data_IF_004762149994
#
_entry.id   IF_004762149994
#
_cell.length_a   1.000
_cell.length_b   1.000
_cell.length_c   1.000
_cell.angle_alpha   90.00
_cell.angle_beta   90.00
_cell.angle_gamma   90.00
#
_symmetry.space_group_name_H-M   'P 1'
#
loop_
_entity.id
_entity.type
_entity.pdbx_description
1 polymer ?
#
# COMPACT_ATOMS: atom_id res chain seq x y z
N UNK A 1 -44.79 -22.19 19.40
CA UNK A 1 -45.52 -21.07 20.82
C UNK A 1 -44.98 -19.81 19.90
N UNK A 2 -46.06 -19.21 19.67
CA UNK A 2 -46.04 -17.73 19.09
C UNK A 2 -46.64 -16.86 20.21
N UNK A 3 -45.52 -16.35 20.36
CA UNK A 3 -45.10 -15.24 21.33
C UNK A 3 -45.88 -13.57 20.79
N UNK A 4 -47.15 -13.43 21.61
CA UNK A 4 -47.66 -12.25 21.58
C UNK A 4 -46.95 -11.04 22.11
N UNK A 5 -46.37 -10.33 21.22
CA UNK A 5 -45.77 -9.05 21.38
C UNK A 5 -46.87 -7.98 22.25
N UNK A 6 -46.60 -7.42 23.39
CA UNK A 6 -47.55 -6.34 23.75
C UNK A 6 -46.96 -5.29 23.37
N UNK A 7 -48.18 -4.34 22.83
CA UNK A 7 -47.36 -3.18 22.52
C UNK A 7 -47.26 -1.73 23.29
N UNK A 8 -45.70 -1.35 22.83
CA UNK A 8 -45.16 -0.17 24.07
C UNK A 8 -46.36 1.39 24.35
N UNK A 9 -46.53 1.73 25.48
CA UNK A 9 -46.87 2.90 25.02
C UNK A 9 -46.47 4.14 24.50
N UNK A 10 -47.46 5.13 24.22
CA UNK A 10 -47.00 6.24 23.34
C UNK A 10 -45.92 6.87 23.84
N UNK A 11 -45.35 7.09 23.40
CA UNK A 11 -44.03 8.30 24.23
C UNK A 11 -44.83 9.47 23.72
N UNK A 12 -45.12 10.61 24.36
CA UNK A 12 -45.67 11.89 24.36
C UNK A 12 -44.22 12.59 23.67
N UNK A 13 -43.90 12.83 22.20
CA UNK A 13 -43.31 13.60 21.43
C UNK A 13 -43.26 15.06 22.21
N UNK A 14 -42.56 15.57 22.43
CA UNK A 14 -42.51 17.27 22.69
C UNK A 14 -42.79 17.89 21.15
N UNK A 15 -43.61 18.56 21.55
CA UNK A 15 -43.76 19.87 20.61
C UNK A 15 -43.54 21.22 20.86
N UNK A 16 -42.25 21.34 20.27
CA UNK A 16 -41.21 22.07 20.37
C UNK A 16 -39.75 22.57 19.12
N UNK A 17 -39.86 22.53 17.58
CA UNK A 17 -38.70 22.63 17.05
C UNK A 17 -38.72 24.47 17.05
N UNK A 18 -37.47 24.64 17.22
CA UNK A 18 -37.50 26.20 16.93
C UNK A 18 -37.36 26.44 15.29
N UNK A 19 -37.45 27.86 14.98
CA UNK A 19 -38.00 28.40 14.00
C UNK A 19 -36.49 28.00 13.25
N UNK A 20 -36.48 27.79 11.95
CA UNK A 20 -35.51 27.80 10.56
C UNK A 20 -35.32 29.17 10.44
N UNK A 21 -33.79 29.65 10.51
CA UNK A 21 -32.91 30.75 9.47
C UNK A 21 -32.95 30.48 8.78
N UNK A 22 -33.88 30.89 7.61
CA UNK A 22 -33.59 31.70 6.18
C UNK A 22 -32.43 32.60 6.27
N UNK A 23 -31.51 32.52 5.79
CA UNK A 23 -30.58 33.96 5.88
C UNK A 23 -29.38 33.66 4.42
N UNK A 24 -29.52 34.02 3.10
CA UNK A 24 -28.75 35.06 2.82
C UNK A 24 -28.20 33.94 1.67
N UNK A 25 -28.51 34.28 0.35
CA UNK A 25 -27.63 34.12 -0.64
C UNK A 25 -26.63 35.49 -0.79
N UNK A 26 -25.53 35.56 -1.50
CA UNK A 26 -25.05 36.47 -1.67
C UNK A 26 -25.09 36.08 -3.36
N UNK A 27 -25.82 36.99 -4.14
CA UNK A 27 -25.77 37.20 -5.56
C UNK A 27 -24.71 38.48 -6.55
N UNK A 28 -23.84 37.88 -6.68
CA UNK A 28 -23.57 38.58 -8.25
C UNK A 28 -22.13 40.13 -7.48
N UNK A 29 -21.19 40.03 -7.83
CA UNK A 29 -20.44 41.39 -8.62
C UNK A 29 -19.45 40.50 -9.99
N UNK A 30 -19.89 41.57 -11.25
CA UNK A 30 -19.18 41.77 -12.27
C UNK A 30 -18.01 42.46 -12.76
N UNK A 31 -17.61 42.31 -13.77
CA UNK A 31 -16.43 43.59 -14.42
C UNK A 31 -15.38 43.80 -13.53
N UNK A 32 -14.10 44.00 -13.98
CA UNK A 32 -14.01 44.60 -15.24
C UNK A 32 -12.70 44.50 -15.86
N UNK A 33 -12.23 44.75 -16.81
CA UNK A 33 -11.09 44.11 -17.64
C UNK A 33 -9.36 44.21 -17.64
N UNK A 34 -8.68 43.27 -18.62
CA UNK A 34 -7.76 43.78 -18.87
C UNK A 34 -6.67 42.66 -19.18
N UNK A 35 -6.17 42.36 -20.75
CA UNK A 35 -5.64 42.77 -21.33
C UNK A 35 -4.15 42.90 -21.22
N UNK A 36 -3.27 41.94 -21.34
CA UNK A 36 -1.76 42.40 -21.49
C UNK A 36 -1.00 40.75 -21.60
N UNK A 37 -1.03 40.98 -23.30
CA UNK A 37 0.02 40.08 -24.47
C UNK A 37 1.46 40.57 -23.86
N UNK A 38 1.93 39.62 -23.58
CA UNK A 38 3.70 39.70 -23.68
C UNK A 38 4.19 38.80 -24.37
N UNK A 39 4.81 38.42 -25.43
CA UNK A 39 5.72 37.83 -26.57
C UNK A 39 7.04 37.71 -25.95
N UNK A 40 7.50 36.61 -25.76
CA UNK A 40 8.75 37.06 -25.93
C UNK A 40 9.24 35.49 -25.34
N UNK A 41 9.70 34.29 -26.12
CA UNK A 41 11.17 33.45 -26.29
C UNK A 41 11.84 34.51 -26.85
N UNK A 42 13.19 33.76 -27.70
CA UNK A 42 13.39 32.37 -27.06
C UNK A 42 15.24 33.04 -26.61
N UNK A 43 15.77 31.46 -25.76
CA UNK A 43 16.90 31.27 -25.65
C UNK A 43 17.71 30.27 -25.41
N UNK A 44 18.02 29.06 -25.74
CA UNK A 44 19.05 28.04 -25.56
C UNK A 44 20.26 28.19 -25.39
N UNK A 45 20.99 27.46 -24.34
CA UNK A 45 22.48 27.76 -24.40
C UNK A 45 22.24 26.14 -24.54
N UNK A 46 23.32 25.35 -26.00
CA UNK A 46 23.82 23.92 -25.94
C UNK A 46 25.36 24.32 -25.12
N UNK A 47 25.19 22.78 -24.39
CA UNK A 47 26.11 22.63 -23.88
C UNK A 47 27.10 21.16 -23.99
N UNK A 48 28.04 21.66 -24.94
CA UNK A 48 29.01 20.53 -25.41
C UNK A 48 29.37 19.56 -24.41
N UNK A 49 29.45 18.31 -25.52
CA UNK A 49 29.67 16.92 -24.35
C UNK A 49 31.35 17.14 -24.34
N UNK A 50 31.56 16.91 -23.23
CA UNK A 50 33.12 16.67 -22.75
C UNK A 50 32.83 15.21 -22.14
N UNK A 51 33.87 14.23 -22.76
CA UNK A 51 34.54 12.96 -22.57
C UNK A 51 35.49 13.46 -21.88
N UNK A 52 35.53 12.89 -20.27
CA UNK A 52 36.85 12.64 -19.47
C UNK A 52 36.52 11.48 -19.02
N UNK A 53 37.37 10.77 -19.72
CA UNK A 53 37.83 9.01 -18.94
C UNK A 53 38.57 9.66 -17.40
N UNK A 54 37.86 8.82 -16.22
CA UNK A 54 38.69 8.89 -15.07
C UNK A 54 38.42 7.69 -14.21
N UNK A 55 40.17 6.90 -14.33
CA UNK A 55 41.11 5.69 -14.08
C UNK A 55 40.15 5.71 -12.40
N UNK A 56 39.82 4.27 -12.23
CA UNK A 56 39.76 4.03 -11.00
C UNK A 56 41.11 4.36 -9.74
N UNK A 57 40.89 4.71 -8.79
CA UNK A 57 41.63 4.76 -7.60
C UNK A 57 41.28 4.32 -6.69
N UNK A 58 41.77 3.55 -5.79
CA UNK A 58 41.12 2.86 -4.71
C UNK A 58 41.25 3.78 -3.38
N UNK A 59 40.00 4.37 -2.55
CA UNK A 59 40.03 4.97 -1.30
C UNK A 59 41.10 4.15 -0.22
N UNK A 60 42.51 4.63 0.01
CA UNK A 60 42.95 4.65 1.08
C UNK A 60 42.82 4.58 1.96
N UNK A 61 42.61 3.87 3.67
CA UNK A 61 42.51 3.87 4.85
C UNK A 61 43.04 5.25 5.93
N UNK A 62 42.59 5.95 6.79
CA UNK A 62 42.82 6.72 7.49
C UNK A 62 42.71 6.42 8.82
N UNK A 63 43.81 5.59 9.52
CA UNK A 63 44.89 6.18 10.11
C UNK A 63 44.25 6.75 11.33
N UNK A 64 44.63 6.50 12.61
CA UNK A 64 44.15 6.79 14.38
C UNK A 64 44.11 8.70 14.00
N UNK A 65 43.78 8.68 15.28
CA UNK A 65 43.59 10.44 15.84
C UNK A 65 44.99 10.44 16.31
N UNK A 66 46.24 11.83 16.13
CA UNK A 66 47.20 11.95 16.74
C UNK A 66 46.41 13.20 17.85
N UNK A 67 47.04 12.87 18.91
CA UNK A 67 46.83 14.29 20.28
C UNK A 67 47.82 15.44 19.83
N UNK A 68 47.23 16.79 19.73
CA UNK A 68 48.16 18.07 19.50
C UNK A 68 48.50 18.50 20.96
N UNK A 69 49.51 18.65 21.05
CA UNK A 69 49.92 19.63 22.43
C UNK A 69 49.08 20.80 22.39
N UNK A 70 48.96 21.09 24.19
CA UNK A 70 48.33 22.41 24.89
C UNK A 70 49.42 23.52 24.06
N UNK A 71 49.05 24.39 23.66
CA UNK A 71 49.61 25.77 23.28
C UNK A 71 48.63 26.90 24.13
N UNK A 72 48.97 27.27 25.38
CA UNK A 72 48.39 28.36 25.70
C UNK A 72 48.92 29.57 25.85
N UNK A 73 47.34 29.75 24.71
CA UNK A 73 46.99 31.41 23.79
C UNK A 73 46.36 31.97 25.06
N UNK A 74 46.43 33.12 25.50
CA UNK A 74 45.48 34.43 25.97
C UNK A 74 44.90 35.12 24.81
N UNK A 75 44.01 34.96 24.91
CA UNK A 75 43.17 35.82 24.17
C UNK A 75 41.52 35.39 23.75
N UNK A 76 41.38 36.71 24.28
CA UNK A 76 39.69 37.51 24.30
C UNK A 76 38.84 36.18 24.06
N UNK A 77 38.07 36.66 25.10
CA UNK A 77 36.62 35.65 25.13
C UNK A 77 35.74 35.66 24.15
N UNK A 78 34.96 34.95 23.39
CA UNK A 78 34.15 35.13 22.89
C UNK A 78 32.61 35.49 24.02
N UNK A 79 31.98 36.41 23.48
CA UNK A 79 31.00 37.02 24.43
C UNK A 79 29.70 35.82 24.14
N UNK A 80 29.21 35.94 25.09
CA UNK A 80 27.48 35.06 25.52
C UNK A 80 27.11 33.89 24.22
N UNK A 81 27.64 32.59 25.20
CA UNK A 81 26.02 31.71 24.83
C UNK A 81 25.96 31.29 26.16
N UNK A 82 25.47 32.43 27.23
CA UNK A 82 24.67 31.25 28.20
C UNK A 82 23.46 31.66 28.33
N UNK A 83 22.43 31.89 27.22
CA UNK A 83 21.18 32.18 27.77
C UNK A 83 20.18 30.99 26.81
N UNK A 84 21.09 29.89 26.47
CA UNK A 84 20.09 28.81 25.61
C UNK A 84 19.35 27.53 26.99
N UNK A 85 19.69 28.18 28.26
CA UNK A 85 18.46 27.28 28.86
C UNK A 85 17.03 27.60 29.11
N UNK A 86 16.65 28.78 28.44
CA UNK A 86 15.11 28.99 28.65
C UNK A 86 14.31 28.77 27.36
N UNK A 87 14.96 28.49 25.87
CA UNK A 87 14.31 27.63 24.66
C UNK A 87 14.41 26.19 24.90
N UNK A 88 15.34 25.42 25.79
CA UNK A 88 14.84 23.55 26.14
C UNK A 88 13.79 23.37 26.43
N UNK A 89 13.37 24.68 27.98
CA UNK A 89 12.02 24.22 28.61
C UNK A 89 10.81 24.73 27.79
N UNK A 90 10.88 25.55 27.25
CA UNK A 90 9.69 25.84 25.78
C UNK A 90 9.18 24.30 24.85
N UNK A 91 10.61 24.13 24.33
CA UNK A 91 10.56 22.97 23.67
C UNK A 91 9.63 21.76 24.09
N UNK A 92 10.40 21.55 25.47
CA UNK A 92 9.65 20.21 26.08
C UNK A 92 8.38 20.62 26.43
N UNK A 93 7.71 22.08 27.10
CA UNK A 93 6.62 22.02 26.81
C UNK A 93 5.76 22.04 25.52
N UNK A 94 6.20 22.58 24.91
CA UNK A 94 5.48 22.32 23.51
C UNK A 94 5.02 21.18 22.87
N UNK A 95 6.47 20.36 22.92
CA UNK A 95 6.46 18.61 22.94
C UNK A 95 5.28 18.48 23.43
N UNK A 96 5.31 18.28 24.77
CA UNK A 96 4.28 17.53 25.61
C UNK A 96 2.58 18.05 25.41
N UNK A 97 2.57 19.39 25.17
CA UNK A 97 1.51 19.86 24.83
C UNK A 97 0.76 19.17 23.18
N UNK A 98 1.96 19.15 22.34
CA UNK A 98 1.47 18.91 21.64
C UNK A 98 1.12 17.19 21.42
N UNK A 99 1.42 16.25 22.15
CA UNK A 99 1.73 15.03 22.46
C UNK A 99 -0.24 14.79 22.93
N UNK A 100 -0.56 15.49 24.29
CA UNK A 100 -1.55 15.84 24.55
C UNK A 100 -2.60 15.76 23.52
N UNK A 101 -2.75 17.05 22.48
CA UNK A 101 -3.55 17.70 21.95
C UNK A 101 -3.62 16.25 20.66
N UNK A 102 -2.55 15.72 20.45
CA UNK A 102 -2.84 14.41 19.49
C UNK A 102 -3.66 13.48 19.82
N UNK A 103 -3.07 12.98 21.48
CA UNK A 103 -4.19 11.98 21.94
C UNK A 103 -5.18 12.26 22.01
N UNK A 104 -5.98 13.45 22.54
CA UNK A 104 -7.12 13.89 22.17
C UNK A 104 -7.91 13.91 21.35
N UNK A 105 -7.38 14.39 20.27
CA UNK A 105 -7.61 14.22 18.88
C UNK A 105 -7.85 12.81 18.10
N UNK A 106 -7.03 11.78 18.82
CA UNK A 106 -7.41 10.48 18.33
C UNK A 106 -8.63 10.36 19.22
N UNK A 107 -8.56 10.15 20.53
CA UNK A 107 -9.55 9.91 21.26
C UNK A 107 -11.29 10.33 20.63
N UNK A 108 -10.86 11.42 20.33
CA UNK A 108 -12.63 12.64 19.95
C UNK A 108 -12.74 11.37 18.69
N UNK A 109 -12.13 11.75 17.48
CA UNK A 109 -12.37 11.10 16.32
C UNK A 109 -12.92 9.31 16.15
N UNK A 110 -12.38 9.03 17.01
CA UNK A 110 -12.59 7.67 17.94
C UNK A 110 -14.33 7.15 18.65
N UNK A 111 -14.75 8.34 19.40
CA UNK A 111 -15.35 8.86 19.93
C UNK A 111 -17.18 9.06 19.43
N UNK A 112 -16.85 10.33 18.39
CA UNK A 112 -17.63 11.04 17.78
C UNK A 112 -18.02 9.77 16.94
N UNK A 113 -17.27 9.34 15.88
CA UNK A 113 -17.43 8.72 14.19
C UNK A 113 -18.10 9.65 13.61
N UNK A 114 -18.31 11.23 13.54
CA UNK A 114 -18.58 12.23 12.80
C UNK A 114 -17.55 12.70 12.20
N UNK A 115 -17.57 11.92 10.74
CA UNK A 115 -16.76 12.73 9.71
C UNK A 115 -17.14 14.18 9.71
N UNK A 116 -17.99 14.62 10.03
CA UNK A 116 -18.01 16.13 9.83
C UNK A 116 -16.93 17.35 10.17
N UNK A 117 -16.24 16.66 11.76
CA UNK A 117 -15.08 17.50 12.05
C UNK A 117 -13.08 17.25 11.73
N UNK A 118 -13.48 16.39 10.50
CA UNK A 118 -12.40 15.83 9.73
C UNK A 118 -11.41 16.92 9.89
N UNK A 119 -11.83 18.52 9.26
CA UNK A 119 -11.60 19.86 8.96
C UNK A 119 -10.96 20.35 9.83
N UNK A 120 -11.79 20.27 11.32
CA UNK A 120 -11.14 20.74 12.60
C UNK A 120 -10.44 19.98 12.94
N UNK A 121 -10.10 18.56 12.75
CA UNK A 121 -8.75 17.87 12.84
C UNK A 121 -7.75 18.34 12.71
N UNK A 122 -7.48 18.26 10.98
CA UNK A 122 -6.70 18.87 10.06
C UNK A 122 -6.18 20.51 11.06
N UNK A 123 -7.10 21.09 10.59
CA UNK A 123 -6.70 22.57 11.63
C UNK A 123 -6.18 22.16 12.69
N UNK A 124 -6.38 21.59 13.62
CA UNK A 124 -5.65 21.37 14.92
C UNK A 124 -4.01 20.69 14.62
N UNK A 125 -4.06 19.84 13.93
CA UNK A 125 -2.67 19.15 13.10
C UNK A 125 -1.94 20.62 12.68
N UNK A 126 -2.49 21.54 12.03
CA UNK A 126 -1.94 22.25 11.51
C UNK A 126 -1.19 23.18 12.21
N UNK A 127 -2.03 23.82 12.94
CA UNK A 127 -1.24 24.55 14.40
C UNK A 127 -0.08 23.77 15.30
N UNK A 128 -0.80 22.51 15.32
CA UNK A 128 0.68 22.11 15.90
C UNK A 128 1.97 22.07 15.37
N UNK A 129 1.81 21.58 13.67
CA UNK A 129 3.03 21.70 13.15
C UNK A 129 3.21 23.22 12.99
N UNK A 130 2.99 24.10 13.18
CA UNK A 130 3.05 25.95 13.25
C UNK A 130 4.02 26.03 14.39
N UNK A 131 3.15 25.90 15.79
CA UNK A 131 3.82 25.50 16.86
C UNK A 131 5.20 24.99 17.20
N UNK A 132 5.05 23.65 16.83
CA UNK A 132 6.48 22.63 16.69
C UNK A 132 7.26 24.12 15.78
N UNK A 133 7.16 23.99 14.56
CA UNK A 133 8.12 25.00 13.62
C UNK A 133 9.33 26.33 14.53
N UNK A 134 7.78 26.56 14.77
CA UNK A 134 8.18 28.12 15.78
C UNK A 134 9.10 27.54 16.88
N UNK A 135 8.90 26.79 17.30
CA UNK A 135 9.98 26.17 18.85
C UNK A 135 11.33 25.36 18.19
N UNK A 136 11.64 24.86 16.97
CA UNK A 136 12.64 24.34 16.95
C UNK A 136 12.27 22.41 16.90
N UNK A 137 10.88 22.14 17.08
CA UNK A 137 10.57 21.19 17.62
C UNK A 137 9.84 20.39 15.97
N UNK A 138 10.24 19.10 15.77
CA UNK A 138 9.96 18.66 14.60
C UNK A 138 8.72 17.88 15.32
N UNK A 139 7.37 18.24 14.47
CA UNK A 139 5.64 17.07 14.93
C UNK A 139 6.21 15.92 14.21
N UNK A 140 6.81 15.78 13.01
CA UNK A 140 7.39 14.24 12.55
C UNK A 140 8.04 13.27 13.74
N UNK A 141 8.87 13.93 14.76
CA UNK A 141 9.62 13.14 15.47
C UNK A 141 8.77 12.84 16.52
N UNK A 142 8.18 13.90 16.92
CA UNK A 142 6.28 13.51 17.81
C UNK A 142 5.81 12.84 17.27
N UNK A 143 5.30 12.59 16.65
CA UNK A 143 4.02 11.61 15.94
C UNK A 143 5.01 9.83 15.67
N UNK A 144 5.89 9.85 15.59
CA UNK A 144 6.72 8.94 15.53
C UNK A 144 7.20 8.48 16.85
N UNK A 145 7.33 8.93 18.24
CA UNK A 145 7.55 8.79 19.40
C UNK A 145 6.56 7.59 19.96
N UNK A 146 6.80 6.41 20.48
CA UNK A 146 6.47 5.55 21.30
C UNK A 146 5.44 6.02 22.78
N UNK A 147 4.95 7.23 22.49
CA UNK A 147 4.28 7.93 24.01
C UNK A 147 3.20 7.62 24.57
N UNK A 148 2.47 6.79 24.10
CA UNK A 148 1.09 6.40 24.72
C UNK A 148 1.32 4.70 24.72
N UNK A 149 1.44 4.02 25.48
CA UNK A 149 1.46 2.70 26.17
C UNK A 149 2.37 2.17 25.03
N UNK A 150 4.01 2.40 25.02
CA UNK A 150 4.84 1.78 24.16
C UNK A 150 4.73 1.88 22.30
N UNK A 151 3.80 2.69 22.31
CA UNK A 151 3.45 2.62 21.02
C UNK A 151 3.38 4.14 20.27
N UNK A 152 3.34 4.13 18.87
CA UNK A 152 3.02 5.89 18.13
C UNK A 152 1.56 6.41 18.59
N UNK A 153 1.29 7.15 18.58
CA UNK A 153 0.07 7.95 18.33
C UNK A 153 -0.53 7.61 16.75
N UNK A 154 0.52 7.07 15.91
CA UNK A 154 -0.02 6.18 14.31
C UNK A 154 -0.63 5.08 14.93
N UNK A 155 -0.01 4.36 15.48
CA UNK A 155 -0.58 3.16 15.71
C UNK A 155 -2.03 2.93 16.40
N UNK A 156 -2.22 3.94 17.68
CA UNK A 156 -3.25 4.26 18.14
C UNK A 156 -4.51 4.50 17.46
N UNK A 157 -4.09 5.36 16.44
CA UNK A 157 -4.81 6.31 15.74
C UNK A 157 -5.66 4.89 14.63
N UNK A 158 -4.85 3.87 14.22
CA UNK A 158 -5.02 2.88 13.40
C UNK A 158 -6.40 1.25 14.14
N UNK A 159 -5.68 1.64 15.50
CA UNK A 159 -6.25 0.27 16.06
C UNK A 159 -7.72 0.80 17.02
N UNK A 160 -7.82 2.59 17.21
CA UNK A 160 -9.22 2.26 17.24
C UNK A 160 -10.09 2.60 16.66
N UNK A 161 -9.84 3.45 15.13
CA UNK A 161 -10.46 3.55 14.16
C UNK A 161 -11.65 2.33 13.79
N UNK A 162 -12.96 3.10 13.47
CA UNK A 162 -13.74 2.20 13.27
C UNK A 162 -14.13 1.54 12.03
N UNK A 163 -14.51 -0.11 12.08
CA UNK A 163 -14.35 -0.48 10.49
C UNK A 163 -15.31 0.38 9.52
N UNK A 164 -14.28 -0.11 8.23
CA UNK A 164 -15.26 0.83 7.34
C UNK A 164 -16.34 0.37 6.71
N UNK A 165 -17.24 -0.51 7.37
CA UNK A 165 -18.45 -1.33 6.60
C UNK A 165 -19.57 -0.54 6.00
N UNK A 166 -19.40 0.77 5.87
CA UNK A 166 -20.24 1.61 5.31
C UNK A 166 -19.62 2.66 4.32
N UNK A 167 -18.67 2.80 4.08
CA UNK A 167 -17.74 3.91 3.73
C UNK A 167 -17.27 3.83 2.09
N UNK A 168 -18.15 2.98 1.20
CA UNK A 168 -18.06 2.48 -0.22
C UNK A 168 -19.02 4.17 -0.74
N UNK A 169 -19.31 4.77 -0.32
CA UNK A 169 -19.77 5.75 -0.80
C UNK A 169 -18.92 7.21 -0.78
N UNK A 170 -18.49 6.81 0.30
CA UNK A 170 -17.14 8.27 0.96
C UNK A 170 -15.92 8.18 -0.05
N UNK A 171 -15.49 7.35 -0.79
CA UNK A 171 -14.28 8.17 -1.86
C UNK A 171 -14.32 9.26 -2.07
N UNK A 172 -15.23 10.35 -2.35
CA UNK A 172 -14.88 11.36 -2.61
C UNK A 172 -15.20 12.81 -1.49
N UNK A 173 -14.52 12.20 0.44
CA UNK A 173 -14.49 13.56 1.12
C UNK A 173 -13.10 13.28 0.80
N UNK A 174 -12.28 13.69 0.41
CA UNK A 174 -11.05 14.73 1.69
C UNK A 174 -9.93 13.43 1.81
N UNK A 175 -9.13 13.75 2.13
CA UNK A 175 -7.93 13.29 3.26
C UNK A 175 -8.53 12.87 4.35
N UNK A 176 -8.61 11.14 4.44
CA UNK A 176 -8.63 10.57 6.14
C UNK A 176 -7.57 11.56 6.54
N UNK A 177 -8.21 11.65 8.38
CA UNK A 177 -6.94 12.32 9.41
C UNK A 177 -6.08 11.23 9.46
N UNK A 178 -6.29 10.14 9.51
CA UNK A 178 -4.94 9.04 9.58
C UNK A 178 -3.81 9.52 8.14
N UNK A 179 -4.56 9.45 7.23
CA UNK A 179 -3.35 10.35 6.04
C UNK A 179 -3.17 11.69 6.00
N UNK A 180 -3.76 12.48 6.97
CA UNK A 180 -3.26 13.54 7.07
C UNK A 180 -2.06 13.27 8.38
N UNK A 181 -2.39 12.37 9.42
CA UNK A 181 -1.18 12.56 10.20
C UNK A 181 0.12 11.53 9.90
N UNK A 182 -0.19 10.65 8.65
CA UNK A 182 0.98 10.28 8.31
C UNK A 182 1.62 10.90 7.32
N UNK A 183 0.89 12.28 6.78
CA UNK A 183 1.99 12.81 5.93
C UNK A 183 2.51 13.88 7.09
N UNK A 184 2.55 14.54 8.29
CA UNK A 184 2.52 15.17 8.95
C UNK A 184 4.01 14.60 9.75
N UNK A 185 3.72 13.32 9.72
CA UNK A 185 4.80 12.29 9.56
C UNK A 185 5.99 12.04 9.13
N UNK A 186 5.77 12.27 8.00
CA UNK A 186 6.81 11.99 6.66
C UNK A 186 8.34 12.80 6.95
N UNK A 187 8.99 12.05 6.77
CA UNK A 187 9.54 10.80 6.51
C UNK A 187 9.16 9.29 7.47
N UNK A 188 9.03 8.73 6.99
CA UNK A 188 8.53 7.71 8.33
C UNK A 188 9.72 7.06 8.38
N UNK A 189 10.29 6.73 9.66
CA UNK A 189 11.48 5.43 10.29
C UNK A 189 10.91 4.42 10.04
N UNK A 190 11.52 3.24 9.73
CA UNK A 190 11.74 2.23 9.17
C UNK A 190 11.12 1.24 10.59
N UNK A 191 10.79 1.88 11.54
CA UNK A 191 10.30 1.45 13.19
C UNK A 191 8.89 1.63 13.25
N UNK A 192 8.47 2.72 12.77
CA UNK A 192 7.23 3.14 12.56
C UNK A 192 6.57 2.64 11.43
N UNK A 193 6.91 2.31 10.06
CA UNK A 193 6.36 1.44 9.06
C UNK A 193 5.75 0.13 10.08
N UNK A 194 6.90 -0.48 10.29
CA UNK A 194 6.45 -1.86 11.44
C UNK A 194 5.42 -1.89 12.28
N UNK A 195 5.18 -0.45 13.01
CA UNK A 195 4.54 0.48 14.08
C UNK A 195 2.91 -0.29 13.70
N UNK A 196 2.87 0.72 12.25
CA UNK A 196 1.82 0.94 11.46
C UNK A 196 1.13 -0.57 10.82
N UNK A 197 2.03 -1.02 10.25
CA UNK A 197 1.48 -2.33 9.84
C UNK A 197 1.54 -3.23 11.53
N UNK A 198 2.04 -3.59 11.97
CA UNK A 198 1.49 -4.01 13.18
C UNK A 198 0.10 -3.65 13.71
N UNK A 199 -0.23 -2.08 13.50
CA UNK A 199 -1.68 -1.88 13.90
C UNK A 199 -2.61 -2.16 12.89
N UNK A 200 -2.75 -2.28 11.86
CA UNK A 200 -3.55 -2.83 10.44
C UNK A 200 -3.46 -4.68 10.75
N UNK A 201 -2.69 -5.17 11.28
CA UNK A 201 -2.36 -6.90 11.37
C UNK A 201 -3.54 -6.41 13.10
N UNK A 202 -3.55 -5.83 13.83
CA UNK A 202 -4.39 -5.49 15.09
C UNK A 202 -5.92 -5.94 14.64
N UNK A 203 -6.07 -4.75 13.80
CA UNK A 203 -7.44 -4.86 13.31
C UNK A 203 -8.11 -5.68 12.46
N UNK A 204 -6.74 -6.11 11.87
CA UNK A 204 -7.29 -7.05 10.41
C UNK A 204 -7.57 -6.51 9.23
N UNK A 205 -7.68 -5.13 9.50
CA UNK A 205 -7.93 -4.02 8.26
C UNK A 205 -7.18 -3.96 6.83
N UNK A 206 -7.89 -4.81 6.04
CA UNK A 206 -6.69 -4.80 4.39
C UNK A 206 -6.86 -4.14 3.70
N UNK A 207 -8.65 -3.15 3.63
CA UNK A 207 -8.74 -2.12 3.09
C UNK A 207 -8.01 -1.14 3.27
N UNK A 208 -7.38 -0.14 4.93
CA UNK A 208 -7.04 0.49 5.28
C UNK A 208 -5.23 0.03 4.82
N UNK A 209 -5.05 -1.01 5.18
CA UNK A 209 -3.60 -1.46 4.83
C UNK A 209 -3.05 -1.55 3.00
N UNK A 210 -3.96 -2.03 2.26
CA UNK A 210 -3.65 -1.09 0.94
C UNK A 210 -4.36 0.27 0.86
N UNK A 211 -5.09 1.11 1.15
CA UNK A 211 -4.82 2.75 1.40
C UNK A 211 -3.44 3.19 1.86
N UNK A 212 -2.98 2.40 2.69
CA UNK A 212 -1.93 3.43 3.41
C UNK A 212 -0.51 2.61 2.32
N UNK A 213 -0.32 1.42 1.79
CA UNK A 213 0.55 1.41 0.92
C UNK A 213 0.16 2.28 -0.42
N UNK A 214 -0.27 2.95 -0.78
CA UNK A 214 -0.84 3.57 -1.83
C UNK A 214 -0.44 5.29 -1.54
N UNK A 215 -0.44 5.40 -0.12
CA UNK A 215 0.33 7.09 -0.26
C UNK A 215 1.64 6.70 0.10
N UNK A 216 2.57 7.82 -0.92
CA UNK A 216 3.95 7.23 -1.03
C UNK A 216 5.02 8.07 -0.22
N UNK A 217 4.29 8.29 1.30
CA UNK A 217 4.93 8.83 2.48
C UNK A 217 5.24 7.30 3.34
N UNK A 218 4.41 6.40 2.84
CA UNK A 218 4.26 4.67 3.74
C UNK A 218 5.34 3.62 2.83
N UNK A 219 4.54 3.76 1.36
CA UNK A 219 5.68 2.80 0.88
C UNK A 219 6.22 3.91 -0.66
N UNK A 220 7.12 4.24 -0.14
CA UNK A 220 8.44 5.03 -1.38
C UNK A 220 8.75 4.00 -2.60
N UNK A 221 7.79 4.58 -3.82
CA UNK A 221 8.61 3.71 -5.12
C UNK A 221 9.52 3.87 -5.02
N UNK A 222 10.45 2.60 -5.45
CA UNK A 222 11.60 2.44 -5.75
C UNK A 222 11.85 3.27 -6.60
N UNK A 223 12.64 4.23 -7.04
CA UNK A 223 13.03 5.22 -7.78
C UNK A 223 13.81 4.74 -8.93
N UNK A 224 14.11 3.37 -8.98
CA UNK A 224 14.47 2.60 -10.07
C UNK A 224 13.03 2.48 -11.04
N UNK A 225 11.89 2.27 -10.82
CA UNK A 225 10.61 2.07 -10.81
C UNK A 225 10.03 3.27 -11.56
N UNK A 226 10.16 4.24 -11.02
CA UNK A 226 9.82 5.36 -11.57
C UNK A 226 10.09 6.06 -12.54
N UNK A 227 11.54 5.92 -12.19
CA UNK A 227 12.42 6.64 -13.97
C UNK A 227 12.25 5.96 -14.90
N UNK A 228 12.31 4.36 -14.82
CA UNK A 228 12.29 3.56 -15.74
C UNK A 228 10.83 3.25 -17.03
N UNK A 229 10.04 3.03 -15.93
CA UNK A 229 8.65 2.77 -16.15
C UNK A 229 8.10 4.06 -16.19
N UNK A 230 8.23 5.21 -15.58
CA UNK A 230 7.88 6.52 -15.81
C UNK A 230 6.61 7.22 -14.45
N UNK A 231 6.39 8.57 -14.90
CA UNK A 231 5.77 8.75 -13.48
C UNK A 231 4.18 8.15 -13.46
N UNK A 232 4.13 7.69 -14.20
CA UNK A 232 2.60 7.37 -14.30
C UNK A 232 2.32 5.62 -14.35
N UNK A 233 2.94 5.20 -12.80
CA UNK A 233 2.98 3.79 -12.88
C UNK A 233 1.30 3.78 -12.02
N UNK A 234 0.43 2.80 -12.60
CA UNK A 234 -0.85 2.54 -11.88
C UNK A 234 -0.26 1.57 -10.47
N UNK A 235 -0.30 1.96 -8.84
CA UNK A 235 -0.71 0.86 -8.15
C UNK A 235 -0.92 -0.38 -8.44
N UNK A 236 -0.01 -1.55 -7.65
CA UNK A 236 -0.67 -2.72 -7.59
C UNK A 236 -1.89 -2.84 -7.07
N UNK A 237 -3.00 -3.51 -7.58
CA UNK A 237 -4.29 -3.62 -6.97
C UNK A 237 -4.41 -5.37 -6.43
N UNK A 238 -4.55 -5.44 -4.75
CA UNK A 238 -4.95 -6.22 -4.09
C UNK A 238 -6.43 -6.67 -3.00
N UNK A 239 -6.61 -7.30 -3.54
CA UNK A 239 -8.15 -7.60 -2.92
C UNK A 239 -8.03 -8.86 -2.08
N UNK A 240 -8.69 -9.06 -0.54
CA UNK A 240 -8.67 -10.30 0.04
C UNK A 240 -9.91 -10.53 0.33
N UNK A 241 -10.37 -11.87 0.07
CA UNK A 241 -11.51 -12.31 0.45
C UNK A 241 -12.01 -13.47 1.66
N UNK A 242 -11.86 -13.19 2.51
CA UNK A 242 -12.19 -14.24 3.35
C UNK A 242 -13.31 -15.45 3.67
N UNK A 243 -12.81 -16.35 2.58
CA UNK A 243 -14.19 -17.27 2.61
C UNK A 243 -14.66 -18.07 4.09
N UNK A 244 -15.78 -18.00 4.12
CA UNK A 244 -16.81 -18.13 4.99
C UNK A 244 -16.48 -19.99 5.65
N UNK A 245 -16.49 -20.51 6.38
CA UNK A 245 -16.23 -22.28 6.73
C UNK A 245 -14.99 -22.76 7.33
N UNK A 246 -15.18 -24.05 7.77
CA UNK A 246 -14.15 -24.35 8.87
C UNK A 246 -12.88 -24.29 8.24
N UNK A 247 -11.85 -23.83 7.34
CA UNK A 247 -10.94 -24.36 7.03
C UNK A 247 -9.88 -23.16 6.94
N UNK A 248 -10.23 -22.00 7.66
CA UNK A 248 -9.42 -20.81 7.31
C UNK A 248 -8.67 -20.59 6.47
N UNK A 249 -9.80 -20.74 5.34
CA UNK A 249 -9.31 -20.47 3.73
C UNK A 249 -9.69 -18.84 3.45
N UNK A 250 -8.66 -18.29 2.45
CA UNK A 250 -8.79 -17.30 1.82
C UNK A 250 -8.65 -17.09 0.40
N UNK A 251 -8.96 -15.66 -0.01
CA UNK A 251 -8.40 -15.51 -1.77
C UNK A 251 -7.90 -14.42 -1.71
N UNK A 252 -7.21 -14.50 -2.66
CA UNK A 252 -6.23 -13.33 -2.85
C UNK A 252 -6.26 -12.36 -4.65
N UNK A 253 -7.26 -11.71 -4.85
CA UNK A 253 -7.17 -11.06 -6.09
C UNK A 253 -6.15 -10.17 -6.03
N UNK A 254 -5.50 -10.29 -7.45
CA UNK A 254 -4.29 -9.33 -7.13
C UNK A 254 -4.31 -8.92 -9.07
N UNK A 255 -3.83 -7.64 -9.28
CA UNK A 255 -3.63 -6.98 -10.42
C UNK A 255 -1.93 -6.03 -10.46
N UNK A 256 -1.34 -6.72 -11.52
CA UNK A 256 0.11 -6.31 -11.66
C UNK A 256 -0.07 -5.49 -12.93
N UNK A 257 0.24 -4.47 -12.93
CA UNK A 257 0.46 -3.50 -14.22
C UNK A 257 1.78 -3.44 -14.51
N UNK A 258 2.29 -3.49 -15.73
CA UNK A 258 3.52 -3.60 -16.16
C UNK A 258 4.21 -4.63 -15.90
N UNK A 259 3.36 -5.71 -15.43
CA UNK A 259 4.24 -7.02 -14.86
C UNK A 259 5.55 -7.45 -15.79
N UNK A 260 5.45 -7.55 -16.74
CA UNK A 260 6.79 -7.92 -17.81
C UNK A 260 8.01 -7.13 -17.52
N UNK A 261 7.43 -5.82 -17.81
CA UNK A 261 9.06 -4.88 -17.92
C UNK A 261 8.96 -4.73 -16.49
N UNK A 262 8.77 -4.61 -15.63
CA UNK A 262 9.02 -4.73 -13.92
C UNK A 262 9.80 -5.93 -13.41
N UNK A 263 9.67 -7.06 -13.87
CA UNK A 263 10.27 -8.03 -14.07
C UNK A 263 11.69 -8.27 -14.53
N UNK A 264 11.13 -7.94 -16.07
CA UNK A 264 12.51 -7.35 -16.79
C UNK A 264 13.67 -6.30 -15.76
N UNK A 265 13.42 -5.12 -15.49
CA UNK A 265 13.81 -3.80 -14.86
C UNK A 265 14.01 -3.71 -13.45
N UNK A 266 13.13 -4.10 -12.60
CA UNK A 266 13.52 -3.88 -11.08
C UNK A 266 13.91 -5.02 -10.76
N UNK A 267 13.22 -6.26 -11.29
CA UNK A 267 13.79 -7.90 -11.06
C UNK A 267 13.18 -8.28 -9.64
N UNK A 268 11.72 -7.14 -9.16
CA UNK A 268 11.21 -7.73 -7.94
C UNK A 268 9.83 -7.23 -8.06
N UNK A 269 8.56 -7.97 -7.97
CA UNK A 269 7.58 -7.36 -7.48
C UNK A 269 6.81 -7.74 -6.29
N UNK A 270 6.57 -7.29 -5.29
CA UNK A 270 6.07 -7.44 -4.00
C UNK A 270 4.38 -6.93 -3.87
N UNK A 271 3.71 -7.89 -3.36
CA UNK A 271 2.44 -7.70 -3.12
C UNK A 271 2.57 -7.98 -1.32
N UNK A 272 1.91 -6.91 -0.59
CA UNK A 272 1.71 -7.29 0.71
C UNK A 272 0.17 -7.42 1.15
N UNK A 273 -0.26 -8.38 1.88
CA UNK A 273 -1.60 -7.93 2.11
C UNK A 273 -1.99 -8.62 3.45
N UNK A 274 -2.88 -8.47 4.15
CA UNK A 274 -3.32 -9.34 5.98
C UNK A 274 -4.60 -9.82 5.46
N UNK A 275 -4.27 -11.63 5.46
CA UNK A 275 -5.50 -12.27 5.78
C UNK A 275 -5.26 -13.03 6.86
N UNK A 276 -6.33 -13.54 7.31
CA UNK A 276 -6.53 -14.64 9.03
C UNK A 276 -5.41 -14.13 9.66
N UNK A 277 -5.66 -12.69 9.98
CA UNK A 277 -4.88 -11.79 11.25
C UNK A 277 -3.26 -12.28 11.20
N UNK A 278 -2.79 -12.68 9.62
CA UNK A 278 -1.53 -12.37 9.27
C UNK A 278 -0.80 -11.84 7.80
N UNK A 279 0.00 -11.03 8.33
CA UNK A 279 0.50 -9.75 7.18
C UNK A 279 1.80 -10.94 6.11
N UNK A 280 1.18 -10.89 5.23
CA UNK A 280 1.83 -11.93 3.61
C UNK A 280 2.65 -11.30 3.14
N UNK A 281 3.61 -11.76 2.53
CA UNK A 281 4.02 -11.26 0.94
C UNK A 281 4.35 -11.99 0.22
N UNK A 282 3.38 -11.77 -0.68
CA UNK A 282 4.23 -12.27 -2.36
C UNK A 282 4.84 -11.91 -3.43
N UNK A 283 6.19 -12.50 -3.68
CA UNK A 283 6.61 -11.80 -4.37
C UNK A 283 6.62 -12.80 -5.74
N UNK A 284 7.21 -11.70 -6.95
CA UNK A 284 7.30 -12.43 -8.00
C UNK A 284 9.12 -11.89 -8.53
N UNK A 285 9.97 -12.70 -8.37
CA UNK A 285 11.53 -11.97 -8.34
C UNK A 285 12.51 -12.86 -9.78
N UNK A 286 13.48 -12.54 -9.91
CA UNK A 286 14.40 -12.82 -10.30
C UNK A 286 15.44 -13.57 -9.62
N UNK A 287 15.86 -14.59 -9.54
CA UNK A 287 16.93 -15.16 -8.83
C UNK A 287 18.04 -14.42 -9.24
N UNK A 288 18.92 -14.41 -8.33
CA UNK A 288 20.41 -13.98 -8.10
C UNK A 288 21.44 -15.03 -8.53
N UNK A 289 21.12 -16.08 -8.05
CA UNK A 289 22.09 -17.69 -8.11
C UNK A 289 22.25 -17.01 -6.10
N UNK A 290 21.49 -16.93 -5.25
CA UNK A 290 21.75 -16.93 -3.86
C UNK A 290 21.12 -18.02 -3.35
N UNK A 291 22.36 -18.34 -2.23
CA UNK A 291 21.57 -19.72 -1.81
C UNK A 291 21.30 -19.47 -0.30
N UNK A 292 19.94 -20.06 -0.16
CA UNK A 292 19.12 -19.28 0.73
C UNK A 292 17.57 -20.05 0.66
N UNK A 293 17.53 -19.87 -0.75
CA UNK A 293 15.97 -19.82 -1.11
C UNK A 293 14.88 -21.33 -0.82
N UNK A 294 14.38 -21.85 0.06
CA UNK A 294 13.27 -23.21 0.26
C UNK A 294 13.00 -22.93 -1.14
N UNK A 295 13.25 -24.16 -1.74
CA UNK A 295 12.66 -24.56 -2.74
C UNK A 295 11.26 -25.42 -2.79
N UNK A 296 9.66 -25.25 -2.79
CA UNK A 296 9.48 -26.38 -2.91
C UNK A 296 9.11 -27.41 -3.89
N UNK A 297 9.28 -28.83 -2.84
CA UNK A 297 9.28 -30.40 -3.28
C UNK A 297 11.11 -30.37 -3.67
N UNK A 298 11.90 -29.10 -3.39
CA UNK A 298 13.46 -29.79 -3.62
C UNK A 298 14.35 -29.44 -2.73
N UNK A 299 14.49 -30.24 -1.97
CA UNK A 299 15.82 -29.83 -0.44
C UNK A 299 17.07 -28.78 -0.34
N UNK A 300 17.45 -29.09 -2.16
CA UNK A 300 19.10 -29.18 -2.28
C UNK A 300 19.16 -28.49 -3.79
N UNK A 301 18.32 -28.29 -3.96
CA UNK A 301 18.21 -27.14 -5.73
C UNK A 301 18.65 -25.75 -5.47
N UNK A 302 19.87 -25.33 -5.50
CA UNK A 302 19.95 -23.74 -6.31
C UNK A 302 19.08 -23.49 -7.28
N UNK A 303 18.52 -22.13 -7.17
CA UNK A 303 17.58 -21.78 -7.80
C UNK A 303 18.57 -20.78 -9.02
N UNK A 304 19.05 -21.33 -10.23
CA UNK A 304 19.68 -20.95 -11.03
C UNK A 304 19.47 -18.98 -11.45
N UNK A 305 21.01 -18.67 -11.20
CA UNK A 305 20.93 -16.78 -11.09
C UNK A 305 19.79 -16.55 -12.58
N UNK A 306 19.06 -15.66 -12.33
CA UNK A 306 18.39 -15.22 -13.86
C UNK A 306 17.20 -16.30 -14.05
N UNK A 307 16.56 -17.22 -12.99
CA UNK A 307 15.03 -17.76 -13.12
C UNK A 307 14.67 -17.02 -12.69
N UNK A 308 13.17 -17.01 -13.13
CA UNK A 308 12.15 -15.91 -12.68
C UNK A 308 11.14 -16.91 -11.43
N UNK A 309 10.70 -16.69 -10.17
CA UNK A 309 10.31 -17.26 -9.32
C UNK A 309 9.64 -16.51 -8.92
N UNK A 310 8.46 -17.17 -8.07
CA UNK A 310 7.70 -16.61 -6.79
C UNK A 310 7.72 -16.83 -5.53
N UNK A 311 7.63 -16.21 -4.75
CA UNK A 311 8.09 -16.60 -3.18
C UNK A 311 6.81 -16.23 -2.28
N UNK A 312 6.80 -16.77 -1.47
CA UNK A 312 5.79 -16.54 -0.71
C UNK A 312 6.36 -16.68 0.92
N UNK A 313 5.92 -15.51 1.81
CA UNK A 313 7.04 -15.34 3.24
C UNK A 313 5.80 -14.45 4.01
N UNK A 314 5.64 -15.22 5.51
CA UNK A 314 5.66 -14.16 6.38
C UNK A 314 6.12 -13.02 6.83
N UNK A 315 5.23 -11.96 7.50
CA UNK A 315 6.13 -10.52 7.71
C UNK A 315 5.82 -10.38 9.29
N UNK A 316 6.68 -9.89 9.53
CA UNK A 316 6.64 -8.86 10.79
C UNK A 316 6.29 -9.56 12.49
N UNK A 317 5.48 -9.45 13.07
CA UNK A 317 5.00 -10.67 13.98
C UNK A 317 4.12 -11.05 14.28
N UNK A 318 3.93 -11.79 12.96
CA UNK A 318 2.29 -12.56 12.52
C UNK A 318 2.61 -13.85 12.98
N UNK A 319 1.79 -15.14 13.44
CA UNK A 319 1.70 -16.07 13.84
C UNK A 319 2.71 -16.83 13.14
N UNK A 320 2.92 -18.37 13.64
CA UNK A 320 3.54 -19.24 12.64
C UNK A 320 2.02 -19.43 12.26
N UNK A 321 2.22 -20.59 11.39
CA UNK A 321 1.01 -21.10 10.31
C UNK A 321 1.51 -22.31 9.38
N UNK A 322 0.57 -23.06 9.17
CA UNK A 322 0.80 -23.87 7.72
C UNK A 322 0.11 -23.12 6.72
N UNK A 323 0.46 -23.68 5.88
CA UNK A 323 0.01 -23.22 5.00
C UNK A 323 0.18 -24.20 3.03
N UNK A 324 -1.11 -24.38 2.73
CA UNK A 324 -1.15 -25.16 1.54
C UNK A 324 -2.23 -24.17 0.72
N UNK A 325 -1.67 -23.72 -0.34
CA UNK A 325 -1.85 -22.60 -1.27
C UNK A 325 -1.54 -22.67 -3.15
N UNK A 326 -2.30 -22.30 -3.89
CA UNK A 326 -1.81 -22.01 -4.87
C UNK A 326 -2.06 -21.07 -5.69
N UNK A 327 -1.54 -21.05 -6.77
CA UNK A 327 -1.56 -19.69 -7.17
C UNK A 327 -1.85 -19.71 -8.87
N UNK A 328 -3.26 -18.73 -9.49
CA UNK A 328 -4.34 -19.29 -10.26
C UNK A 328 -3.94 -18.20 -11.17
N UNK A 329 -3.34 -18.06 -12.56
CA UNK A 329 -3.03 -17.27 -13.04
C UNK A 329 -4.17 -17.64 -14.73
N UNK A 330 -5.48 -17.47 -15.11
CA UNK A 330 -6.20 -17.11 -16.37
C UNK A 330 -5.93 -16.87 -17.43
N UNK A 331 -5.88 -17.05 -18.38
CA UNK A 331 -6.20 -16.58 -19.76
C UNK A 331 -6.76 -15.21 -20.11
N UNK A 332 -5.55 -14.06 -20.25
CA UNK A 332 -6.34 -12.87 -20.37
C UNK A 332 -7.84 -12.43 -21.25
N UNK A 333 -7.97 -13.59 -22.77
CA UNK A 333 -8.94 -13.67 -23.13
C UNK A 333 -10.23 -14.01 -22.02
N UNK A 334 -10.54 -14.58 -20.96
CA UNK A 334 -11.45 -15.03 -20.36
C UNK A 334 -11.80 -13.75 -19.55
N UNK A 335 -11.28 -13.21 -19.33
CA UNK A 335 -11.60 -11.66 -18.05
C UNK A 335 -12.07 -10.82 -18.81
N UNK A 336 -11.93 -10.86 -20.25
CA UNK A 336 -12.99 -9.53 -21.32
C UNK A 336 -14.68 -9.99 -20.88
N UNK A 337 -15.00 -11.25 -20.73
CA UNK A 337 -16.19 -12.25 -21.07
C UNK A 337 -17.52 -11.93 -19.95
N UNK A 338 -16.71 -11.49 -18.43
CA UNK A 338 -17.61 -11.49 -17.37
C UNK A 338 -17.51 -9.96 -16.55
N UNK A 339 -17.40 -8.91 -17.56
CA UNK A 339 -18.11 -7.44 -17.37
C UNK A 339 -19.28 -8.00 -16.18
N UNK A 340 -19.41 -7.38 -15.14
CA UNK A 340 -21.14 -7.71 -14.97
C UNK A 340 -22.07 -7.26 -15.52
N UNK A 341 -22.95 -8.19 -15.72
CA UNK A 341 -24.06 -7.21 -16.81
C UNK A 341 -24.64 -6.28 -15.73
N UNK A 342 -24.58 -5.27 -15.60
CA UNK A 342 -25.07 -3.82 -15.26
C UNK A 342 -26.90 -4.41 -15.39
N UNK A 343 -27.96 -4.60 -14.60
CA UNK A 343 -29.10 -5.68 -14.85
C UNK A 343 -29.39 -4.43 -15.47
N UNK A 344 -30.08 -4.49 -16.69
CA UNK A 344 -30.94 -3.36 -17.35
C UNK A 344 -32.33 -3.00 -16.86
N UNK A 345 -31.76 -1.79 -16.05
CA UNK A 345 -32.95 -0.80 -15.75
C UNK A 345 -34.28 -1.12 -16.74
N UNK A 346 -35.45 -1.91 -16.49
CA UNK A 346 -36.74 -1.79 -17.22
C UNK A 346 -37.37 -0.35 -17.21
N UNK A 347 -36.67 0.73 -18.15
CA UNK A 347 -37.70 1.54 -18.76
C UNK A 347 -36.91 2.26 -20.20
N UNK A 348 -38.59 2.00 -20.75
CA UNK A 348 -38.99 2.83 -22.02
C UNK A 348 -38.74 2.06 -23.52
N UNK A 349 -39.65 2.01 -23.89
CA UNK A 349 -39.74 1.35 -25.49
C UNK A 349 -39.07 2.33 -26.65
N UNK A 350 -38.12 2.68 -26.91
CA UNK A 350 -37.41 3.45 -28.07
C UNK A 350 -37.27 2.89 -29.35
N UNK A 351 -37.65 3.13 -30.21
CA UNK A 351 -37.60 2.66 -31.63
C UNK A 351 -36.97 2.49 -32.43
N UNK A 352 -36.32 1.26 -33.41
CA UNK A 352 -36.25 1.01 -34.05
C UNK A 352 -35.22 2.08 -34.88
N UNK A 353 -33.99 2.11 -35.04
CA UNK A 353 -32.80 2.08 -36.20
C UNK A 353 -31.86 1.24 -36.42
N UNK A 354 -31.93 0.82 -37.75
CA UNK A 354 -31.48 -0.74 -38.13
C UNK A 354 -29.90 -0.01 -38.65
N UNK A 355 -29.39 0.26 -38.20
CA UNK A 355 -27.62 0.06 -38.74
C UNK A 355 -27.30 -0.89 -39.82
N UNK A 356 -27.02 -0.92 -41.31
CA UNK A 356 -26.63 -2.02 -42.07
C UNK A 356 -24.91 -1.78 -42.42
N UNK A 357 -24.41 -1.76 -41.75
CA UNK A 357 -23.19 -1.40 -41.89
C UNK A 357 -21.98 -2.88 -41.47
N UNK A 358 -22.19 -4.15 -41.37
CA UNK A 358 -21.32 -5.10 -40.83
C UNK A 358 -21.73 -6.49 -41.98
N UNK A 359 -21.48 -6.10 -43.33
CA UNK A 359 -21.71 -7.25 -44.31
C UNK A 359 -20.27 -7.73 -45.30
N UNK A 360 -19.26 -7.22 -44.74
CA UNK A 360 -17.96 -7.35 -45.83
C UNK A 360 -17.01 -7.09 -44.82
N UNK A 361 -16.48 -8.63 -44.01
CA UNK A 361 -15.24 -8.57 -43.70
C UNK A 361 -15.26 -9.97 -42.96
N UNK A 362 -14.03 -10.69 -43.85
CA UNK A 362 -13.46 -11.70 -44.11
C UNK A 362 -13.94 -12.92 -43.26
N UNK A 363 -14.35 -13.87 -44.22
CA UNK A 363 -14.99 -15.31 -43.93
C UNK A 363 -13.62 -15.97 -43.32
N UNK A 364 -12.74 -15.34 -42.37
CA UNK A 364 -11.64 -16.01 -41.64
C UNK A 364 -12.22 -16.71 -40.32
N UNK A 365 -12.43 -18.39 -40.87
CA UNK A 365 -12.36 -19.01 -40.10
C UNK A 365 -12.60 -19.27 -38.77
N UNK A 366 -14.15 -19.28 -38.06
CA UNK A 366 -14.54 -19.52 -37.27
C UNK A 366 -13.88 -20.78 -36.38
N UNK A 367 -12.76 -20.89 -36.00
CA UNK A 367 -12.12 -21.81 -35.45
C UNK A 367 -12.08 -21.68 -34.17
N UNK A 368 -12.83 -22.15 -33.63
CA UNK A 368 -13.58 -22.30 -32.04
C UNK A 368 -12.44 -21.85 -31.57
N UNK A 369 -11.92 -20.55 -30.65
CA UNK A 369 -10.92 -20.11 -30.07
C UNK A 369 -11.25 -21.11 -28.51
N UNK A 370 -10.27 -22.05 -28.66
CA UNK A 370 -10.18 -22.95 -27.20
C UNK A 370 -9.53 -21.96 -26.54
N UNK A 371 -9.48 -21.65 -25.14
CA UNK A 371 -9.15 -21.18 -24.17
C UNK A 371 -8.08 -21.73 -23.57
N UNK A 372 -7.01 -21.12 -23.15
CA UNK A 372 -5.69 -21.54 -23.02
C UNK A 372 -5.60 -22.03 -21.51
N UNK A 373 -5.15 -23.19 -21.53
CA UNK A 373 -4.93 -23.56 -20.25
C UNK A 373 -4.48 -22.74 -19.28
N UNK A 374 -5.28 -22.80 -17.80
CA UNK A 374 -5.16 -22.13 -16.79
C UNK A 374 -4.11 -22.37 -16.11
N UNK A 375 -2.77 -21.52 -15.78
CA UNK A 375 -1.53 -21.99 -14.72
C UNK A 375 -1.93 -22.05 -13.27
N UNK A 376 -1.47 -22.84 -13.23
CA UNK A 376 -1.83 -23.28 -11.20
C UNK A 376 -0.34 -23.34 -11.08
N UNK A 377 0.42 -23.00 -9.67
CA UNK A 377 1.28 -23.32 -9.38
C UNK A 377 0.95 -23.52 -7.63
N UNK A 378 1.33 -24.63 -7.20
CA UNK A 378 1.43 -25.03 -5.78
C UNK A 378 2.38 -24.67 -4.81
N UNK A 379 1.86 -23.99 -3.83
CA UNK A 379 3.15 -23.34 -3.10
C UNK A 379 2.62 -23.89 -1.15
N UNK A 380 3.30 -24.81 -0.75
CA UNK A 380 3.15 -25.48 0.37
C UNK A 380 4.47 -25.81 0.97
N UNK A 381 4.16 -25.68 2.48
CA UNK A 381 4.55 -25.94 3.49
C UNK A 381 4.63 -27.15 4.42
N UNK A 382 5.91 -28.14 4.75
CA UNK A 382 5.14 -29.35 5.71
C UNK A 382 6.00 -29.07 6.61
N UNK A 383 6.14 -27.63 7.00
CA UNK A 383 6.70 -27.48 8.21
C UNK A 383 5.43 -25.50 8.47
N UNK A 384 5.76 -25.54 9.90
CA UNK A 384 5.23 -23.80 9.67
C UNK A 384 5.59 -23.08 9.39
N UNK A 385 5.49 -21.85 8.27
CA UNK A 385 5.74 -20.94 8.65
C UNK A 385 5.90 -19.46 9.03
N UNK A 386 7.46 -19.36 9.47
CA UNK A 386 7.65 -18.36 10.72
C UNK A 386 7.99 -17.25 9.90
N UNK A 387 7.68 -15.98 10.47
CA UNK A 387 8.12 -14.67 10.31
C UNK A 387 9.43 -14.65 10.40
N UNK A 388 9.81 -13.37 9.98
CA UNK A 388 11.52 -13.26 9.55
C UNK A 388 12.55 -13.15 10.81
N UNK A 389 12.99 -14.33 11.22
CA UNK A 389 13.57 -15.02 12.46
C UNK A 389 15.31 -15.06 11.33
N UNK A 390 16.52 -15.46 12.31
CA UNK A 390 17.25 -15.77 11.35
C UNK A 390 17.48 -16.97 10.64
N UNK A 391 16.55 -17.74 10.85
CA UNK A 391 16.60 -19.06 9.74
C UNK A 391 14.75 -19.33 9.14
N UNK A 392 14.05 -18.56 8.51
CA UNK A 392 13.08 -18.40 7.99
C UNK A 392 13.39 -17.94 6.02
N UNK A 393 13.31 -19.21 5.80
CA UNK A 393 13.40 -19.38 4.35
C UNK A 393 11.86 -19.14 3.81
N UNK A 394 11.80 -18.62 3.13
CA UNK A 394 10.32 -17.83 2.42
C UNK A 394 10.48 -19.39 1.23
N UNK A 395 8.81 -19.75 1.02
CA UNK A 395 8.78 -20.39 0.09
C UNK A 395 8.83 -20.17 -1.29
N UNK A 396 9.99 -21.00 -1.77
CA UNK A 396 9.70 -20.23 -3.19
C UNK A 396 9.70 -21.74 -3.90
N UNK A 397 8.35 -20.94 -5.71
CA UNK A 397 8.68 -22.06 -7.02
C UNK A 397 9.12 -21.30 -7.93
N UNK A 398 9.38 -22.10 -9.25
CA UNK A 398 10.45 -21.34 -9.80
C UNK A 398 9.42 -21.98 -10.84
N UNK A 399 9.47 -20.55 -12.05
CA UNK A 399 8.22 -20.64 -13.12
C UNK A 399 8.49 -21.58 -13.77
N UNK A 400 10.01 -21.90 -14.19
CA UNK A 400 10.29 -23.47 -15.51
C UNK A 400 9.87 -24.13 -14.51
N UNK A 401 9.04 -24.39 -13.47
CA UNK A 401 9.17 -26.21 -13.29
C UNK A 401 7.54 -25.90 -13.80
N UNK A 402 6.88 -25.41 -14.38
CA UNK A 402 5.36 -25.41 -14.88
C UNK A 402 5.77 -24.70 -16.40
N UNK A 403 5.67 -25.76 -17.25
CA UNK A 403 5.69 -25.51 -19.08
C UNK A 403 4.78 -24.10 -19.21
N UNK A 404 3.43 -24.40 -18.65
CA UNK A 404 2.84 -22.99 -19.14
C UNK A 404 3.18 -21.31 -17.91
N UNK A 405 3.40 -21.52 -16.84
CA UNK A 405 4.29 -20.95 -16.01
C UNK A 405 5.74 -19.74 -16.31
N UNK A 406 6.34 -20.74 -17.31
CA UNK A 406 7.47 -20.36 -17.75
C UNK A 406 7.54 -19.40 -19.05
N UNK A 407 5.96 -19.05 -19.48
CA UNK A 407 5.39 -18.28 -20.37
C UNK A 407 5.84 -17.11 -20.57
N UNK A 408 5.18 -16.49 -19.01
CA UNK A 408 5.32 -15.65 -18.43
C UNK A 408 6.70 -14.74 -18.23
N UNK A 409 7.53 -15.54 -18.77
CA UNK A 409 8.86 -14.41 -19.01
C UNK A 409 8.88 -13.88 -20.42
N UNK A 410 8.06 -14.28 -21.12
CA UNK A 410 8.04 -13.69 -22.35
C UNK A 410 6.66 -12.50 -22.14
N UNK A 411 6.96 -11.16 -23.45
CA UNK A 411 5.93 -10.29 -23.30
C UNK A 411 5.04 -10.21 -24.04
N UNK A 412 4.90 -10.70 -25.11
CA UNK A 412 3.74 -11.07 -26.16
C UNK A 412 3.18 -13.02 -25.32
N UNK A 413 2.91 -13.00 -23.94
CA UNK A 413 2.20 -13.89 -23.13
C UNK A 413 0.97 -13.49 -23.31
N UNK A 414 0.45 -14.94 -23.45
CA UNK A 414 -1.58 -14.84 -23.50
C UNK A 414 -2.13 -14.60 -22.28
N UNK A 415 -1.30 -14.73 -20.90
CA UNK A 415 -1.62 -14.16 -19.85
C UNK A 415 -1.68 -12.81 -19.24
N UNK A 416 -0.95 -12.20 -19.90
CA UNK A 416 -0.84 -10.25 -19.71
C UNK A 416 -1.91 -9.85 -20.81
N UNK A 417 -2.94 -9.45 -19.79
CA UNK A 417 -3.78 -8.59 -21.11
C UNK A 417 -3.64 -7.88 -21.62
N UNK A 418 -4.15 -7.26 -22.81
CA UNK A 418 -3.72 -6.16 -23.30
C UNK A 418 -3.22 -4.57 -23.07
N UNK A 419 -3.68 -4.39 -21.74
CA UNK A 419 -4.05 -3.51 -21.17
C UNK A 419 -2.34 -3.57 -19.89
N UNK A 420 -1.69 -4.34 -20.42
CA UNK A 420 -0.31 -5.12 -19.60
C UNK A 420 -0.45 -5.05 -18.54
N UNK A 421 -1.46 -5.73 -17.66
CA UNK A 421 -1.58 -6.19 -16.23
C UNK A 421 -1.44 -7.37 -16.29
N UNK A 422 -0.69 -8.08 -15.16
CA UNK A 422 -1.28 -9.56 -14.98
C UNK A 422 -2.51 -9.75 -13.81
N UNK A 423 -3.31 -10.30 -13.95
CA UNK A 423 -4.35 -11.25 -13.18
C UNK A 423 -4.01 -12.04 -12.85
N UNK A 424 -3.89 -12.37 -11.55
CA UNK A 424 -3.81 -13.36 -10.64
C UNK A 424 -4.74 -14.04 -9.15
N UNK A 425 -4.77 -14.45 -9.11
CA UNK A 425 -5.77 -15.28 -7.58
C UNK A 425 -4.64 -15.99 -6.76
N UNK A 426 -4.57 -15.87 -5.80
CA UNK A 426 -4.03 -16.70 -4.65
C UNK A 426 -5.67 -17.29 -3.77
N UNK A 427 -4.90 -18.78 -3.89
CA UNK A 427 -5.83 -19.46 -3.47
C UNK A 427 -5.31 -20.10 -1.79
N UNK A 428 -5.22 -19.90 -0.33
CA UNK A 428 -4.50 -20.73 0.61
C UNK A 428 -5.55 -21.18 1.56
N UNK A 429 -5.63 -21.88 2.32
CA UNK A 429 -5.56 -22.96 3.52
C UNK A 429 -4.65 -22.80 4.72
N UNK A 430 -4.95 -22.56 5.79
CA UNK A 430 -3.89 -22.39 7.12
C UNK A 430 -4.28 -23.76 7.63
N UNK A 431 -4.22 -24.92 6.79
CA UNK A 431 -4.02 -26.29 7.51
C UNK A 431 -2.83 -26.66 7.02
N UNK A 432 -2.15 -27.93 7.99
CA UNK A 432 -1.30 -28.92 7.38
C UNK A 432 -1.15 -29.00 5.78
N UNK A 433 -0.42 -29.67 5.19
CA UNK A 433 -0.72 -29.91 3.87
C UNK A 433 -1.67 -31.54 4.49
N UNK A 434 -2.84 -32.01 3.85
CA UNK A 434 -3.30 -33.02 4.09
C UNK A 434 -2.53 -33.77 3.65
N UNK A 435 -1.72 -34.80 4.17
CA UNK A 435 -1.34 -35.93 3.48
C UNK A 435 -1.75 -36.56 2.35
N UNK A 436 -1.56 -36.26 1.37
CA UNK A 436 -2.17 -36.54 0.19
C UNK A 436 -2.02 -38.10 0.36
N UNK A 437 -3.19 -38.61 0.58
CA UNK A 437 -3.60 -39.99 0.81
C UNK A 437 -3.08 -40.37 -0.33
N UNK A 438 -2.36 -40.04 -1.95
CA UNK A 438 -1.40 -40.69 -2.96
C UNK A 438 -0.90 -41.76 -2.01
N UNK A 439 -1.45 -42.82 -2.09
CA UNK A 439 -1.16 -44.16 -2.00
C UNK A 439 -0.22 -43.96 -3.10
N UNK A 440 1.10 -43.83 -3.21
CA UNK A 440 1.71 -45.00 -4.27
C UNK A 440 1.57 -46.29 -4.15
N UNK A 441 0.26 -46.48 -4.92
CA UNK A 441 0.77 -47.96 -5.47
C UNK A 441 1.77 -48.34 -6.07
N UNK A 442 2.47 -48.67 -4.97
CA UNK A 442 3.97 -49.29 -5.28
C UNK A 442 3.69 -50.68 -6.50
#
# INVERSE_FOLDING_TARGET
MIIDKIPLPEDPTPAEAPPSYDTLSPSTRRGYPGTGSSKGGPSSPSTSSQSISSTSTSPISPSSPSIPNYKKGKGRAPNNSWFSFTTSRTAREVRTTVLSLVRDLIQEYNTSGDITNVAAHVGILQSCADACAVNDVSLSSILQEKSIENHTPLYWAIVKRLPDEHHDVEAAQGPDLISTLISYAAPLTPETVKEVRSACLATSDQKLFQRLRLTPDFTPVSGKDQMLLGVSMSPDEVEVEELQGDGAMFMVHFVVPHFHKRMVVSKEISLEFIARNRLWRLRFFVSKGEHGLRVVGSYTAAVKAGTWSISLELLDSSPPTYIDSRIVIEDASISRSTSPTVNPTPSSPSRNSFSLSSILSSEEDDSAYRPKPTIELRIYSREQLESKGYNSSPLCVRLEDSLMAANLQYANNAYVSSDDKLRGRFEARLAPPQHDHECIIC
#
